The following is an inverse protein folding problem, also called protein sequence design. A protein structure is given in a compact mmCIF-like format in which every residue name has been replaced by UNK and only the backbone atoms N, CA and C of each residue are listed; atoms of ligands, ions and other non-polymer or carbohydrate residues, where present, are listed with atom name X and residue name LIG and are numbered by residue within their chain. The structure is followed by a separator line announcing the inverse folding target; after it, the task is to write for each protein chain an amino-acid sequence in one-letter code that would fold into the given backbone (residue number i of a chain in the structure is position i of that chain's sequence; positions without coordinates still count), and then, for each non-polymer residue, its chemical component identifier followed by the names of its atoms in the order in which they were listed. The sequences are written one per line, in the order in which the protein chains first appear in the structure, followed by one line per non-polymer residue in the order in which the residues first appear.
data_IF_276429297050
#
_entry.id   IF_276429297050
#
_cell.length_a   1.000
_cell.length_b   1.000
_cell.length_c   1.000
_cell.angle_alpha   90.00
_cell.angle_beta   90.00
_cell.angle_gamma   90.00
#
_symmetry.space_group_name_H-M   'P 1'
#
loop_
_entity.id
_entity.type
_entity.pdbx_description
1 polymer ?
#
# COMPACT_ATOMS: atom_id res chain seq x y z
N UNK A 1 75.66 -15.97 18.29
CA UNK A 1 75.79 -15.00 16.87
C UNK A 1 74.52 -14.74 16.86
N UNK A 2 74.41 -13.23 16.90
CA UNK A 2 74.52 -12.41 15.81
C UNK A 2 74.04 -12.53 14.85
N UNK A 3 72.89 -11.04 14.41
CA UNK A 3 73.19 -9.53 14.89
C UNK A 3 71.72 -9.37 14.43
N UNK A 4 71.11 -8.00 14.98
CA UNK A 4 70.95 -6.98 14.46
C UNK A 4 70.29 -6.34 13.17
N UNK A 5 69.45 -5.09 13.06
CA UNK A 5 69.57 -4.22 12.50
C UNK A 5 68.56 -3.90 12.21
N UNK A 6 68.03 -3.05 12.54
CA UNK A 6 67.55 -1.23 12.41
C UNK A 6 66.50 -0.84 11.47
N UNK A 7 65.49 0.02 12.20
CA UNK A 7 65.18 1.26 12.34
C UNK A 7 64.70 1.59 10.78
N UNK A 8 63.91 2.30 10.84
CA UNK A 8 63.46 3.52 9.90
C UNK A 8 62.22 4.01 9.90
N UNK A 9 61.80 5.00 10.95
CA UNK A 9 60.66 5.93 11.07
C UNK A 9 60.67 6.75 9.81
N UNK A 10 59.57 6.71 9.27
CA UNK A 10 59.40 7.94 8.31
C UNK A 10 58.04 8.53 8.81
N UNK A 11 57.85 9.46 9.24
CA UNK A 11 56.35 10.18 9.84
C UNK A 11 56.53 11.08 8.29
N UNK A 12 55.55 11.27 7.82
CA UNK A 12 54.53 11.85 6.48
C UNK A 12 53.34 12.92 7.45
N UNK A 13 53.73 14.00 7.79
CA UNK A 13 52.75 15.24 8.16
C UNK A 13 51.67 15.18 7.28
N UNK A 14 50.31 15.27 7.65
CA UNK A 14 49.75 16.36 7.34
C UNK A 14 49.37 16.84 6.10
N UNK A 15 48.32 17.00 5.81
CA UNK A 15 47.39 18.01 4.88
C UNK A 15 46.50 17.39 4.98
N UNK A 16 45.35 18.58 5.92
CA UNK A 16 44.42 19.28 5.91
C UNK A 16 43.90 19.93 5.27
N UNK A 17 42.53 19.48 4.48
CA UNK A 17 42.34 20.57 3.22
C UNK A 17 40.76 20.96 3.22
N UNK A 18 40.12 21.89 4.44
CA UNK A 18 39.51 22.14 4.40
C UNK A 18 38.78 22.85 2.86
N UNK A 19 37.33 21.44 2.68
CA UNK A 19 36.61 22.20 1.65
C UNK A 19 35.55 23.02 2.18
N UNK A 20 35.80 24.42 1.90
CA UNK A 20 34.60 25.58 2.59
C UNK A 20 33.86 25.08 1.05
N UNK A 21 32.75 24.50 1.04
CA UNK A 21 31.23 24.87 -0.20
C UNK A 21 30.46 26.13 -0.43
N UNK A 22 30.80 26.41 -0.71
CA UNK A 22 30.30 27.81 -1.07
C UNK A 22 28.75 27.61 -1.43
N UNK A 23 27.55 27.82 -0.69
CA UNK A 23 26.39 27.92 -1.24
C UNK A 23 26.10 28.95 -2.33
N UNK A 24 25.78 28.56 -3.10
CA UNK A 24 25.51 29.22 -4.26
C UNK A 24 23.81 29.62 -4.15
N UNK A 25 23.53 30.84 -4.18
CA UNK A 25 22.52 30.85 -3.84
C UNK A 25 21.72 31.44 -5.26
N UNK A 26 20.95 30.69 -5.66
CA UNK A 26 20.17 31.15 -6.99
C UNK A 26 18.59 31.83 -6.69
N UNK A 27 19.04 33.37 -6.36
CA UNK A 27 18.05 34.13 -6.30
C UNK A 27 16.95 33.98 -7.82
N UNK A 28 15.97 33.15 -7.63
CA UNK A 28 14.50 33.20 -8.60
C UNK A 28 14.13 34.83 -9.02
N UNK A 29 14.34 34.91 -9.66
CA UNK A 29 13.84 36.64 -10.34
C UNK A 29 12.11 36.10 -10.48
N UNK A 30 11.38 36.32 -9.77
CA UNK A 30 10.00 36.40 -9.90
C UNK A 30 9.53 37.61 -11.12
N UNK A 31 9.34 37.14 -12.41
CA UNK A 31 8.59 37.64 -13.79
C UNK A 31 6.87 37.36 -13.16
N UNK A 32 6.28 38.74 -12.56
CA UNK A 32 4.44 38.53 -12.95
C UNK A 32 4.32 38.68 -14.51
N UNK A 33 3.58 37.76 -14.83
CA UNK A 33 2.77 37.55 -15.69
C UNK A 33 1.80 36.36 -14.72
N UNK A 34 0.44 37.17 -14.88
CA UNK A 34 -0.78 35.91 -14.61
C UNK A 34 -1.16 35.40 -15.81
N UNK A 35 -0.94 34.27 -14.52
CA UNK A 35 -1.79 32.70 -15.08
C UNK A 35 -1.78 32.01 -14.08
N UNK A 36 -3.25 31.46 -13.74
CA UNK A 36 -3.52 30.48 -12.11
C UNK A 36 -2.21 29.83 -11.35
N UNK A 37 -1.70 30.18 -10.57
CA UNK A 37 -0.51 29.26 -10.07
C UNK A 37 -1.30 28.44 -9.34
N UNK A 38 -1.18 26.99 -9.92
CA UNK A 38 -1.63 25.84 -9.20
C UNK A 38 -0.82 25.15 -8.24
N UNK A 39 -0.88 25.60 -6.93
CA UNK A 39 0.31 25.17 -5.83
C UNK A 39 0.21 23.30 -6.33
N UNK A 40 0.98 22.80 -6.81
CA UNK A 40 1.04 21.78 -6.78
C UNK A 40 1.60 21.09 -5.11
N UNK A 41 0.70 20.89 -4.27
CA UNK A 41 1.29 20.06 -2.81
C UNK A 41 2.61 19.41 -3.36
N UNK A 42 3.53 19.61 -2.73
CA UNK A 42 5.00 19.05 -2.66
C UNK A 42 4.73 17.39 -2.50
N UNK A 43 4.66 16.65 -3.41
CA UNK A 43 4.32 15.20 -3.15
C UNK A 43 5.44 14.36 -2.75
N UNK A 44 5.54 13.97 -1.60
CA UNK A 44 6.46 13.32 -0.85
C UNK A 44 6.24 11.76 -1.76
N UNK A 45 7.17 11.39 -2.22
CA UNK A 45 7.25 10.02 -2.48
C UNK A 45 5.86 8.95 -1.96
N UNK A 46 5.17 8.52 -2.85
CA UNK A 46 4.55 7.39 -2.38
C UNK A 46 5.09 5.95 -2.17
N UNK A 47 4.61 5.05 -1.53
CA UNK A 47 5.15 3.57 -2.03
C UNK A 47 4.42 2.97 -2.12
N UNK A 48 4.33 1.72 -2.51
CA UNK A 48 3.33 0.91 -3.30
C UNK A 48 4.22 -0.79 -2.20
N UNK A 49 2.34 -1.00 -2.01
CA UNK A 49 2.57 -2.64 -1.41
C UNK A 49 2.10 -3.51 -2.22
N UNK A 50 1.95 -4.64 -2.51
CA UNK A 50 0.74 -5.72 -3.27
C UNK A 50 0.83 -6.66 -2.34
N UNK A 51 -0.21 -7.14 -1.80
CA UNK A 51 -0.73 -8.41 -0.90
C UNK A 51 -2.03 -9.27 -2.11
N UNK A 52 -1.80 -10.33 -1.82
CA UNK A 52 -2.37 -11.80 -1.72
C UNK A 52 -3.45 -11.99 -0.62
N UNK A 53 -4.52 -12.17 -0.55
CA UNK A 53 -4.88 -12.65 0.85
C UNK A 53 -6.21 -13.10 0.70
N UNK A 54 -6.88 -13.95 0.23
CA UNK A 54 -8.39 -14.14 -0.62
C UNK A 54 -9.02 -13.77 -1.49
N UNK A 55 -10.07 -13.28 -1.67
CA UNK A 55 -10.78 -12.53 -2.80
C UNK A 55 -10.57 -10.85 -2.67
N UNK A 56 -10.23 -10.39 -3.73
CA UNK A 56 -9.56 -9.23 -3.58
C UNK A 56 -10.61 -8.16 -3.38
N UNK A 57 -11.65 -8.78 -3.48
CA UNK A 57 -12.82 -7.63 -3.05
C UNK A 57 -12.98 -7.23 -1.02
N UNK A 58 -12.65 -8.13 -0.76
CA UNK A 58 -12.96 -7.97 0.58
C UNK A 58 -11.48 -7.76 0.75
N UNK A 59 -10.21 -7.83 0.37
CA UNK A 59 -8.67 -7.40 0.30
C UNK A 59 -8.80 -6.07 0.59
N UNK A 60 -9.15 -5.33 -0.50
CA UNK A 60 -9.17 -3.84 -0.81
C UNK A 60 -9.84 -3.46 0.26
N UNK A 61 -10.62 -3.46 0.94
CA UNK A 61 -11.64 -2.78 1.92
C UNK A 61 -10.71 -2.92 3.09
N UNK A 62 -9.47 -3.87 3.71
CA UNK A 62 -8.99 -4.15 4.31
C UNK A 62 -8.05 -3.12 5.07
N UNK A 63 -7.43 -2.23 3.67
CA UNK A 63 -6.69 -1.27 4.06
C UNK A 63 -7.42 -0.19 3.58
N UNK A 64 -7.96 0.41 3.09
CA UNK A 64 -8.69 1.69 2.87
C UNK A 64 -8.41 2.51 3.62
N UNK A 65 -9.62 2.07 5.23
CA UNK A 65 -9.39 3.00 6.43
C UNK A 65 -8.10 3.17 7.47
N UNK A 66 -7.18 2.56 6.90
CA UNK A 66 -5.95 2.84 7.50
C UNK A 66 -5.15 4.38 7.23
N UNK A 67 -4.63 5.24 8.11
CA UNK A 67 -4.10 6.44 8.11
C UNK A 67 -2.86 6.60 7.28
N UNK A 68 -2.63 7.22 6.16
CA UNK A 68 -1.32 7.13 5.63
C UNK A 68 -1.52 6.29 4.36
N UNK A 69 -2.91 5.33 4.06
CA UNK A 69 -3.55 4.96 2.72
C UNK A 69 -3.60 5.99 1.98
N UNK A 70 -2.83 6.21 0.45
CA UNK A 70 -3.78 6.99 -0.31
C UNK A 70 -4.88 5.94 -1.03
N UNK A 71 -4.52 5.13 -1.61
CA UNK A 71 -5.44 4.70 -2.33
C UNK A 71 -5.30 3.30 -2.46
N UNK A 72 -6.47 2.59 -2.99
CA UNK A 72 -6.53 1.07 -3.17
C UNK A 72 -6.60 0.78 -4.74
N UNK A 73 -6.39 -0.23 -5.37
CA UNK A 73 -7.20 -0.82 -6.49
C UNK A 73 -6.67 -2.53 -6.42
N UNK A 74 -7.51 -3.50 -7.21
CA UNK A 74 -7.49 -4.36 -7.18
C UNK A 74 -6.74 -5.24 -8.60
N UNK A 75 -6.63 -6.22 -8.66
CA UNK A 75 -5.55 -6.63 -9.87
C UNK A 75 -5.32 -8.23 -9.81
N UNK A 76 -3.88 -8.07 -10.74
CA UNK A 76 -3.39 -9.74 -10.42
C UNK A 76 -2.08 -9.58 -10.71
N UNK A 77 -1.71 -10.67 -10.01
CA UNK A 77 0.13 -10.55 -10.22
C UNK A 77 0.46 -12.51 -9.55
N UNK A 78 1.84 -12.68 -9.97
CA UNK A 78 2.53 -13.46 -9.38
C UNK A 78 1.70 -15.09 -10.38
N UNK A 79 1.55 -14.62 -11.55
CA UNK A 79 1.45 -15.76 -12.62
C UNK A 79 2.21 -15.30 -13.74
N UNK A 80 2.18 -16.22 -14.71
CA UNK A 80 2.75 -15.69 -15.95
C UNK A 80 2.00 -15.68 -17.28
N UNK A 81 0.80 -15.91 -17.16
CA UNK A 81 -0.15 -15.18 -18.47
C UNK A 81 0.35 -13.49 -18.59
N UNK A 82 0.30 -13.27 -20.34
CA UNK A 82 -0.27 -11.52 -20.09
C UNK A 82 -1.50 -11.22 -20.07
N UNK A 83 -1.92 -10.04 -19.62
CA UNK A 83 -2.75 -9.34 -20.08
C UNK A 83 -4.36 -10.43 -19.05
N UNK A 84 -3.39 -11.16 -17.96
CA UNK A 84 -5.04 -11.64 -16.87
C UNK A 84 -6.49 -11.08 -16.97
N UNK A 85 -7.61 -12.11 -17.42
CA UNK A 85 -8.74 -11.73 -17.14
C UNK A 85 -9.65 -12.17 -15.69
N UNK A 86 -10.40 -11.63 -14.81
CA UNK A 86 -11.41 -12.12 -14.01
C UNK A 86 -11.41 -13.78 -14.47
N UNK A 87 -12.22 -13.95 -15.61
CA UNK A 87 -12.43 -15.23 -15.84
C UNK A 87 -11.77 -16.02 -16.77
N UNK A 88 -10.23 -15.47 -16.82
CA UNK A 88 -8.87 -16.23 -17.17
C UNK A 88 -7.96 -15.81 -16.39
N UNK A 89 -7.55 -15.65 -15.35
CA UNK A 89 -6.68 -15.78 -14.74
C UNK A 89 -4.66 -16.50 -14.94
N UNK A 90 -5.10 -17.97 -15.33
CA UNK A 90 -4.43 -18.86 -15.12
C UNK A 90 -3.78 -19.04 -14.06
N UNK A 91 -2.32 -19.06 -13.97
CA UNK A 91 -1.68 -18.80 -12.78
C UNK A 91 -1.40 -17.47 -11.51
N UNK A 92 -2.55 -16.27 -11.73
CA UNK A 92 -2.39 -15.61 -11.02
C UNK A 92 -2.96 -15.31 -10.01
N UNK A 93 -2.39 -14.52 -9.21
CA UNK A 93 -3.32 -14.40 -8.05
C UNK A 93 -4.43 -12.91 -7.81
N UNK A 94 -5.70 -13.29 -7.19
CA UNK A 94 -6.41 -11.75 -7.01
C UNK A 94 -5.49 -11.04 -6.00
N UNK A 95 -5.29 -9.75 -5.84
CA UNK A 95 -4.47 -9.13 -5.53
C UNK A 95 -4.97 -7.76 -4.89
N UNK A 96 -4.70 -6.81 -3.83
CA UNK A 96 -5.22 -5.71 -3.74
C UNK A 96 -3.27 -5.13 -3.59
N UNK A 97 -3.48 -3.75 -4.58
CA UNK A 97 -2.56 -2.56 -4.50
C UNK A 97 -2.69 -1.37 -4.03
N UNK A 98 -1.73 -1.33 -2.51
CA UNK A 98 -1.93 -0.38 -1.55
C UNK A 98 -1.01 0.96 -1.44
N UNK A 99 -1.27 2.26 -2.41
CA UNK A 99 -0.32 3.23 -2.00
C UNK A 99 -0.41 3.91 -0.98
N UNK A 100 0.54 4.42 -0.18
CA UNK A 100 0.78 4.66 1.22
C UNK A 100 1.83 6.02 1.28
N UNK A 101 1.24 6.79 1.59
CA UNK A 101 2.87 7.75 2.46
C UNK A 101 3.80 7.22 3.43
N UNK A 102 4.77 6.86 3.72
CA UNK A 102 5.89 5.81 4.26
C UNK A 102 6.42 6.89 5.43
N UNK A 103 5.80 7.96 5.48
CA UNK A 103 6.01 9.44 6.62
C UNK A 103 4.52 8.86 7.66
N UNK A 104 3.78 8.43 7.03
CA UNK A 104 2.49 8.42 8.08
C UNK A 104 2.13 6.67 8.23
N UNK A 105 2.63 5.95 7.62
CA UNK A 105 2.56 4.60 7.61
C UNK A 105 3.60 3.67 7.16
N UNK A 106 4.36 2.64 8.11
CA UNK A 106 5.30 2.00 8.03
C UNK A 106 4.58 0.58 7.28
N UNK A 107 5.17 0.03 6.05
CA UNK A 107 5.48 -1.08 5.37
C UNK A 107 4.65 -2.44 6.63
N UNK A 108 5.66 -2.40 7.16
CA UNK A 108 5.46 -3.15 8.69
C UNK A 108 3.70 -3.38 9.42
N UNK A 109 2.97 -1.80 9.18
CA UNK A 109 1.67 -1.82 9.58
C UNK A 109 0.75 -2.29 8.46
N UNK A 110 0.77 -2.51 7.26
CA UNK A 110 0.39 -3.11 6.46
C UNK A 110 0.55 -4.07 6.05
N UNK A 111 1.70 -5.43 6.97
CA UNK A 111 1.80 -6.52 7.10
C UNK A 111 1.03 -7.08 7.99
N UNK A 112 1.11 -5.89 9.24
CA UNK A 112 0.21 -6.01 10.92
C UNK A 112 -1.28 -6.49 10.10
N UNK A 113 -1.78 -5.68 9.03
CA UNK A 113 -3.28 -6.12 8.65
C UNK A 113 -3.21 -6.98 7.68
N UNK A 114 -2.58 -7.67 7.11
CA UNK A 114 -2.25 -8.78 6.10
C UNK A 114 -2.59 -9.59 7.07
N UNK A 115 -1.58 -10.15 7.94
CA UNK A 115 -2.11 -10.69 8.98
C UNK A 115 -2.84 -11.39 9.54
N UNK A 116 -3.29 -10.25 10.14
CA UNK A 116 -4.96 -10.39 10.76
C UNK A 116 -6.08 -10.40 10.08
N UNK A 117 -6.14 -10.12 8.39
CA UNK A 117 -7.17 -9.96 7.87
C UNK A 117 -7.69 -11.61 7.07
N UNK A 118 -6.99 -12.66 7.28
CA UNK A 118 -6.93 -13.93 6.38
C UNK A 118 -6.44 -14.89 7.37
N UNK A 119 -6.66 -16.31 6.72
CA UNK A 119 -6.35 -17.48 7.25
C UNK A 119 -4.56 -17.18 6.46
N UNK A 120 -3.51 -17.62 7.29
CA UNK A 120 -2.57 -17.34 6.05
C UNK A 120 -1.98 -19.13 5.76
N UNK A 121 -2.59 -20.33 6.45
CA UNK A 121 -2.48 -21.50 6.96
C UNK A 121 -3.36 -22.26 5.50
N UNK A 122 -4.35 -21.93 4.68
CA UNK A 122 -4.96 -22.48 4.03
C UNK A 122 -4.30 -22.35 2.74
N UNK A 123 -4.63 -23.52 2.15
CA UNK A 123 -3.45 -24.28 0.60
C UNK A 123 -4.40 -23.73 -0.67
N UNK A 124 -5.41 -24.09 -0.63
CA UNK A 124 -6.29 -23.74 -1.76
C UNK A 124 -7.63 -22.81 -1.74
N UNK A 125 -7.07 -21.21 -0.80
CA UNK A 125 -8.33 -20.53 -1.09
C UNK A 125 -8.24 -19.65 0.26
N UNK A 126 -9.71 -19.11 0.44
CA UNK A 126 -10.10 -18.16 2.05
C UNK A 126 -11.11 -18.57 2.11
N UNK A 127 -11.42 -19.47 3.15
CA UNK A 127 -13.26 -20.18 3.42
C UNK A 127 -13.41 -20.75 2.46
N UNK A 128 -14.91 -19.29 2.04
CA UNK A 128 -16.00 -20.02 0.81
C UNK A 128 -14.94 -20.01 -0.45
N UNK A 129 -14.03 -19.29 -0.80
CA UNK A 129 -13.40 -18.85 -1.90
C UNK A 129 -12.23 -20.15 -2.12
N UNK A 130 -12.65 -21.20 -2.97
CA UNK A 130 -12.22 -22.26 -3.46
C UNK A 130 -11.21 -21.75 -4.69
N UNK A 131 -9.70 -21.85 -4.58
CA UNK A 131 -9.02 -21.40 -5.75
C UNK A 131 -7.70 -20.68 -5.76
N UNK A 132 -6.47 -21.34 -6.07
CA UNK A 132 -5.11 -21.03 -6.15
C UNK A 132 -5.34 -19.53 -6.53
N UNK A 133 -6.00 -18.70 -7.40
CA UNK A 133 -6.43 -17.27 -7.20
C UNK A 133 -6.51 -16.45 -5.55
N UNK A 134 -7.18 -17.45 -4.57
CA UNK A 134 -7.28 -16.83 -3.53
C UNK A 134 -6.42 -17.27 -2.42
N UNK A 135 -4.95 -17.66 -3.35
CA UNK A 135 -3.70 -18.27 -2.32
C UNK A 135 -2.77 -16.98 -1.44
N UNK A 136 -2.40 -17.12 -0.45
CA UNK A 136 -1.61 -16.21 0.38
C UNK A 136 -0.61 -15.37 -0.33
N UNK A 137 -0.21 -14.28 -0.65
CA UNK A 137 1.15 -13.59 -1.06
C UNK A 137 1.64 -12.59 -0.59
N UNK A 138 2.57 -12.45 -0.28
CA UNK A 138 3.16 -10.81 -0.18
C UNK A 138 4.10 -10.69 -1.04
N UNK A 139 4.05 -9.90 -1.79
CA UNK A 139 5.13 -9.76 -2.79
C UNK A 139 6.00 -8.12 -2.59
N UNK A 140 6.83 -8.07 -3.08
CA UNK A 140 8.03 -7.57 -2.27
C UNK A 140 8.49 -6.66 -3.60
N UNK A 141 9.07 -5.71 -3.34
CA UNK A 141 9.24 -4.34 -4.28
C UNK A 141 11.27 -4.25 -4.18
N UNK A 142 11.67 -5.26 -3.12
CA UNK A 142 12.99 -5.04 -2.84
C UNK A 142 13.48 -6.22 -1.78
N UNK A 143 14.65 -6.37 -1.70
CA UNK A 143 15.53 -7.26 -0.19
C UNK A 143 14.98 -6.31 0.92
N UNK A 144 14.48 -5.36 1.47
CA UNK A 144 14.14 -4.73 2.95
C UNK A 144 12.69 -5.37 3.17
N UNK A 145 12.43 -5.38 2.01
CA UNK A 145 10.67 -5.54 2.30
C UNK A 145 10.60 -7.12 2.27
N UNK A 146 11.18 -7.89 1.63
CA UNK A 146 11.53 -9.52 1.39
C UNK A 146 11.49 -10.22 2.97
N UNK A 147 12.97 -8.86 3.52
CA UNK A 147 13.41 -9.57 4.63
C UNK A 147 12.19 -9.05 6.25
N UNK A 148 12.20 -7.76 5.77
CA UNK A 148 10.63 -7.76 7.13
C UNK A 148 9.65 -8.84 6.55
N UNK A 149 9.16 -8.99 5.65
CA UNK A 149 7.87 -9.80 5.36
C UNK A 149 8.43 -11.71 6.01
N UNK A 150 9.49 -12.15 5.84
CA UNK A 150 10.55 -13.26 6.03
C UNK A 150 10.25 -13.36 8.22
N UNK A 151 10.68 -12.13 8.44
CA UNK A 151 10.73 -11.99 9.50
C UNK A 151 9.32 -11.84 10.54
N UNK A 152 8.52 -11.12 9.82
CA UNK A 152 6.89 -11.42 10.10
C UNK A 152 6.27 -12.44 9.81
N UNK A 153 7.05 -13.11 9.35
CA UNK A 153 6.18 -14.96 8.67
C UNK A 153 6.10 -15.65 9.91
N UNK A 154 8.30 -15.24 10.18
CA UNK A 154 8.56 -16.37 11.43
C UNK A 154 7.48 -16.23 12.82
N UNK A 155 7.36 -14.48 12.96
CA UNK A 155 6.82 -14.04 14.11
C UNK A 155 5.64 -14.49 13.80
N UNK A 156 4.25 -14.90 13.06
CA UNK A 156 3.21 -15.36 13.07
C UNK A 156 3.25 -16.89 13.14
N UNK A 157 4.36 -17.49 12.43
CA UNK A 157 4.69 -19.06 12.83
C UNK A 157 4.71 -19.33 13.89
N UNK A 158 5.46 -18.67 14.99
CA UNK A 158 5.39 -19.04 16.27
C UNK A 158 4.49 -18.82 17.35
N UNK A 159 3.94 -18.05 16.84
CA UNK A 159 1.93 -17.54 17.63
C UNK A 159 1.37 -19.26 17.31
N UNK A 160 1.49 -19.77 16.61
CA UNK A 160 0.65 -21.29 16.15
C UNK A 160 1.38 -22.11 16.07
N UNK A 161 1.80 -23.04 16.08
CA UNK A 161 3.03 -24.08 15.72
C UNK A 161 1.85 -25.11 15.34
N UNK A 162 0.69 -25.85 15.61
CA UNK A 162 0.04 -26.76 14.95
C UNK A 162 -0.32 -26.90 13.35
N UNK A 163 -0.16 -25.98 12.59
CA UNK A 163 -0.15 -26.23 11.32
C UNK A 163 1.05 -24.99 10.77
N UNK A 164 1.58 -24.89 9.44
CA UNK A 164 2.62 -24.17 8.53
C UNK A 164 1.70 -22.86 8.09
N UNK A 165 2.58 -22.45 8.30
CA UNK A 165 1.78 -20.81 7.13
C UNK A 165 2.56 -20.86 5.80
N UNK A 166 1.12 -21.03 4.73
CA UNK A 166 1.07 -21.70 3.63
C UNK A 166 1.83 -20.14 2.59
N UNK A 167 1.56 -19.26 3.13
CA UNK A 167 1.82 -17.68 2.54
C UNK A 167 3.08 -17.40 2.03
N UNK A 168 2.99 -17.23 0.83
CA UNK A 168 4.32 -17.70 0.04
C UNK A 168 5.06 -15.54 0.31
N UNK A 169 6.19 -15.47 -0.28
CA UNK A 169 6.68 -14.33 -0.33
C UNK A 169 7.37 -14.36 -1.31
N UNK A 170 7.45 -13.49 -2.59
CA UNK A 170 8.06 -13.53 -3.88
C UNK A 170 8.20 -12.02 -4.25
N UNK A 171 9.25 -11.66 -5.37
CA UNK A 171 9.19 -10.54 -5.99
C UNK A 171 7.93 -10.48 -6.45
N UNK A 172 7.50 -8.46 -6.67
CA UNK A 172 6.75 -8.16 -7.49
C UNK A 172 7.24 -8.11 -8.90
N UNK A 173 6.46 -8.69 -9.68
CA UNK A 173 6.41 -8.76 -11.79
C UNK A 173 5.41 -8.01 -11.78
N UNK A 174 4.85 -8.07 -12.79
CA UNK A 174 3.67 -7.44 -13.12
C UNK A 174 2.36 -7.63 -12.55
N UNK A 175 2.24 -6.32 -12.17
CA UNK A 175 0.48 -5.92 -11.81
C UNK A 175 -0.28 -6.27 -12.70
N UNK A 176 -1.22 -6.74 -12.98
CA UNK A 176 -2.41 -6.26 -14.30
C UNK A 176 -3.45 -5.66 -13.28
N UNK A 177 -3.75 -4.60 -13.55
CA UNK A 177 -5.10 -4.02 -12.78
C UNK A 177 -6.41 -4.76 -13.55
N UNK A 178 -7.54 -5.25 -12.09
CA UNK A 178 -8.61 -5.36 -12.48
C UNK A 178 -9.58 -4.40 -13.27
N UNK A 179 -10.78 -5.48 -13.90
CA UNK A 179 -11.94 -4.74 -14.65
C UNK A 179 -12.05 -3.61 -13.35
N UNK A 180 -12.86 -2.98 -13.96
CA UNK A 180 -13.60 -1.45 -13.55
C UNK A 180 -14.77 -1.99 -12.62
N UNK A 181 -15.24 -3.24 -12.97
CA UNK A 181 -16.71 -3.40 -11.89
C UNK A 181 -15.78 -4.15 -10.73
N UNK A 182 -14.43 -4.38 -10.93
CA UNK A 182 -14.43 -5.42 -9.79
C UNK A 182 -13.68 -4.15 -8.56
N UNK A 183 -13.16 -3.11 -9.04
CA UNK A 183 -12.82 -1.97 -8.16
C UNK A 183 -13.68 -1.11 -7.56
N UNK A 184 -13.22 -1.19 -6.38
CA UNK A 184 -13.89 -0.16 -4.86
C UNK A 184 -15.91 -1.46 -4.79
N UNK A 185 -15.43 -2.39 -4.94
CA UNK A 185 -16.66 -3.21 -5.11
C UNK A 185 -17.45 -3.37 -4.29
N UNK A 186 -17.27 -3.21 -2.86
CA UNK A 186 -18.03 -3.12 -1.77
C UNK A 186 -18.99 -1.68 -1.31
N UNK A 187 -17.63 -0.83 -1.86
CA UNK A 187 -18.75 0.91 -2.29
C UNK A 187 -19.71 0.58 -3.29
N UNK A 188 -19.40 -0.28 -4.40
CA UNK A 188 -20.19 -0.07 -5.23
C UNK A 188 -21.46 -0.76 -5.07
N UNK A 189 -21.82 -1.78 -3.76
CA UNK A 189 -22.84 -2.41 -4.03
C UNK A 189 -23.90 -1.63 -2.88
N UNK A 190 -22.97 -0.25 -2.28
CA UNK A 190 -23.71 0.81 -1.66
C UNK A 190 -24.34 2.26 -2.23
N UNK A 191 -25.71 1.96 -3.24
CA UNK A 191 -25.64 2.91 -4.34
C UNK A 191 -25.93 4.37 -3.30
N UNK A 192 -25.95 4.55 -2.69
CA UNK A 192 -26.35 5.50 -1.31
C UNK A 192 -24.98 6.48 -1.27
N UNK A 193 -23.50 5.70 -1.04
CA UNK A 193 -22.31 6.27 -0.42
C UNK A 193 -21.85 6.34 -1.76
N UNK A 194 -22.08 5.65 -2.81
CA UNK A 194 -21.66 6.00 -4.37
C UNK A 194 -22.63 7.65 -4.64
N UNK A 195 -23.62 7.88 -4.40
CA UNK A 195 -24.26 9.18 -4.62
C UNK A 195 -23.60 10.44 -3.28
N UNK A 196 -23.32 10.12 -2.10
CA UNK A 196 -22.26 10.56 -1.81
C UNK A 196 -21.03 11.24 -1.85
N UNK A 197 -20.90 10.86 -2.62
CA UNK A 197 -19.40 11.39 -3.14
C UNK A 197 -19.18 11.77 -4.77
N UNK A 198 -20.36 11.57 -5.22
CA UNK A 198 -21.06 12.35 -6.46
C UNK A 198 -21.04 11.65 -7.61
N UNK A 199 -21.40 10.29 -7.51
CA UNK A 199 -21.51 9.32 -8.79
C UNK A 199 -19.61 9.99 -9.48
N UNK A 200 -18.75 9.86 -8.82
CA UNK A 200 -17.47 10.23 -9.91
C UNK A 200 -17.06 8.82 -10.64
N UNK A 201 -16.31 9.20 -11.69
CA UNK A 201 -15.90 8.31 -12.71
C UNK A 201 -14.91 7.56 -12.36
N UNK A 202 -14.78 6.41 -13.02
CA UNK A 202 -14.11 5.49 -12.34
C UNK A 202 -12.76 5.84 -12.24
N UNK A 203 -12.20 6.77 -13.11
CA UNK A 203 -10.57 7.35 -13.31
C UNK A 203 -10.30 8.22 -11.66
N UNK A 204 -11.63 8.46 -11.41
CA UNK A 204 -11.48 9.50 -9.89
C UNK A 204 -11.68 8.38 -8.71
N UNK A 205 -12.64 7.37 -8.93
CA UNK A 205 -12.71 6.68 -8.12
C UNK A 205 -11.28 5.99 -7.41
N UNK A 206 -10.89 5.65 -8.16
CA UNK A 206 -10.01 4.66 -8.43
C UNK A 206 -8.41 5.64 -7.34
N UNK A 207 -8.66 7.16 -7.92
CA UNK A 207 -7.80 8.03 -7.53
C UNK A 207 -7.89 8.58 -6.24
N UNK A 208 -9.29 8.26 -5.39
CA UNK A 208 -9.85 9.01 -4.12
C UNK A 208 -9.59 8.07 -2.78
N UNK A 209 -8.72 8.69 -2.24
CA UNK A 209 -8.66 8.25 -0.99
C UNK A 209 -9.57 8.15 0.03
N UNK A 210 -10.79 9.06 -0.33
CA UNK A 210 -12.17 9.00 0.28
C UNK A 210 -12.87 7.59 -0.55
N UNK A 211 -12.91 7.40 -1.59
CA UNK A 211 -13.73 6.01 -2.15
C UNK A 211 -13.02 4.64 -1.72
N UNK A 212 -11.50 4.45 -1.07
CA UNK A 212 -10.82 4.25 -0.80
C UNK A 212 -11.32 3.53 0.88
N UNK A 213 -11.60 4.62 1.50
CA UNK A 213 -11.82 4.77 2.86
C UNK A 213 -13.87 4.34 3.05
N UNK A 214 -14.73 4.69 2.01
CA UNK A 214 -15.66 4.26 2.18
C UNK A 214 -15.84 2.96 1.69
N UNK A 215 -15.10 2.53 0.48
CA UNK A 215 -14.98 1.16 0.50
C UNK A 215 -14.44 -0.39 1.49
N UNK A 216 -13.92 0.44 2.71
CA UNK A 216 -13.55 -0.06 3.55
C UNK A 216 -14.79 0.00 4.45
N UNK A 217 -15.20 1.14 4.49
CA UNK A 217 -16.19 1.21 5.78
C UNK A 217 -17.83 0.44 5.04
N UNK A 218 -18.15 0.14 4.09
CA UNK A 218 -19.27 -0.09 3.27
C UNK A 218 -18.73 -1.68 3.65
N UNK A 219 -17.92 -2.26 3.33
CA UNK A 219 -17.14 -3.56 4.10
C UNK A 219 -17.61 -4.07 5.31
N UNK A 220 -17.04 -3.00 6.37
CA UNK A 220 -17.15 -2.73 8.11
C UNK A 220 -16.01 -3.00 8.54
N UNK A 221 -14.77 -3.01 7.95
CA UNK A 221 -13.66 -2.86 7.74
C UNK A 221 -12.78 -1.70 8.63
N UNK A 222 -13.50 -1.09 8.54
CA UNK A 222 -12.36 -0.02 9.42
C UNK A 222 -12.35 -0.02 10.85
N UNK A 223 -11.54 0.72 11.34
CA UNK A 223 -10.89 0.21 13.13
C UNK A 223 -12.32 0.81 13.75
N UNK A 224 -12.83 0.41 15.03
CA UNK A 224 -14.21 1.08 15.52
C UNK A 224 -14.15 2.53 15.72
N UNK A 225 -13.46 3.11 16.11
CA UNK A 225 -13.30 4.71 16.08
C UNK A 225 -13.46 5.37 14.72
N UNK A 226 -13.05 4.79 13.65
CA UNK A 226 -13.01 5.26 12.67
C UNK A 226 -14.60 4.78 11.72
N UNK A 227 -14.74 3.70 12.11
CA UNK A 227 -16.07 3.55 11.51
C UNK A 227 -17.09 4.07 12.11
N UNK A 228 -17.32 4.63 13.24
CA UNK A 228 -18.38 5.80 13.72
C UNK A 228 -18.46 6.76 13.81
N UNK A 229 -16.93 7.71 13.14
CA UNK A 229 -16.81 8.83 12.52
C UNK A 229 -17.29 9.33 11.32
N UNK A 230 -17.28 7.85 10.67
CA UNK A 230 -18.03 7.59 8.89
C UNK A 230 -19.39 8.02 9.25
N UNK A 231 -19.92 7.29 10.18
CA UNK A 231 -21.32 7.02 10.24
C UNK A 231 -22.06 8.31 10.73
N UNK A 232 -21.14 8.91 12.09
CA UNK A 232 -21.79 10.22 12.49
C UNK A 232 -21.93 11.20 11.17
N UNK A 233 -20.52 11.47 10.21
CA UNK A 233 -20.53 12.08 9.53
C UNK A 233 -21.82 11.88 8.14
N UNK A 234 -21.71 10.78 7.89
CA UNK A 234 -23.16 10.53 6.94
C UNK A 234 -24.23 11.15 7.27
N UNK A 235 -24.49 10.73 8.71
CA UNK A 235 -25.97 11.05 9.02
C UNK A 235 -25.70 12.50 9.45
N UNK A 236 -24.73 13.10 9.90
CA UNK A 236 -25.01 14.78 9.70
C UNK A 236 -25.47 15.68 8.60
N UNK A 237 -24.86 14.72 6.88
CA UNK A 237 -25.15 14.91 5.64
C UNK A 237 -26.45 14.73 5.25
N UNK A 238 -26.96 13.53 6.12
CA UNK A 238 -28.02 13.11 5.51
C UNK A 238 -29.56 14.40 6.21
N UNK A 239 -28.91 14.70 7.79
CA UNK A 239 -30.00 15.58 8.13
C UNK A 239 -29.73 16.76 7.41
N UNK A 240 -28.77 17.41 6.98
CA UNK A 240 -28.62 19.23 5.86
C UNK A 240 -29.32 19.12 4.98
N UNK A 241 -29.46 18.10 4.35
CA UNK A 241 -30.04 17.48 2.71
C UNK A 241 -29.05 17.87 1.64
N UNK A 242 -28.07 16.96 1.97
CA UNK A 242 -27.17 16.16 0.77
C UNK A 242 -26.03 17.44 0.19
N UNK A 243 -25.23 17.69 1.08
CA UNK A 243 -24.05 18.39 -0.09
C UNK A 243 -23.20 16.94 -0.01
N UNK A 244 -22.72 16.99 -1.39
CA UNK A 244 -21.46 15.84 -1.65
C UNK A 244 -20.35 16.00 -0.31
N UNK A 245 -20.19 14.38 -0.14
CA UNK A 245 -18.89 14.48 0.57
C UNK A 245 -17.76 14.52 0.33
N UNK A 246 -17.43 15.37 0.53
CA UNK A 246 -15.60 15.92 0.06
C UNK A 246 -14.52 15.34 1.15
N UNK A 247 -14.91 15.27 2.52
CA UNK A 247 -13.54 15.17 3.42
C UNK A 247 -14.38 14.11 4.54
N UNK A 248 -13.41 13.01 5.12
CA UNK A 248 -13.58 12.40 6.29
C UNK A 248 -12.01 12.27 7.11
#
# INVERSE_FOLDING_TARGET
MARASSSAAAAFLCALATLVAAASGARLAVRAGGTGLTVRAGGGASATAVFALGSFWRSEAAFGCLHGVLRTSVGYAGGSKPNPEYRNLADHAECVKVEYDPRQIQYKQLLDVFWASHDPREVFGQGPDVGNQYRSVIFTNGTLEARLAALMKEREQVKDRSSVITTKIQPLGAFYPAEPEHQKFELKRKPFLVQLIGNLPEEELLSSTLAAKLNAYAAELCPPKTQKRISSKIDEIAKKGWPILRDI
#
